data_IF_542954440269
#
_entry.id   IF_542954440269
#
_cell.length_a   1.000
_cell.length_b   1.000
_cell.length_c   1.000
_cell.angle_alpha   90.00
_cell.angle_beta   90.00
_cell.angle_gamma   90.00
#
_symmetry.space_group_name_H-M   'P 1'
#
loop_
_entity.id
_entity.type
_entity.pdbx_description
1 polymer ?
#
# COMPACT_ATOMS: atom_id res chain seq x y z
N UNK A 1 9.72 35.36 0.02
CA UNK A 1 8.56 36.13 0.61
C UNK A 1 7.21 35.74 -0.18
N UNK A 2 6.36 35.86 0.26
CA UNK A 2 6.04 35.43 1.72
C UNK A 2 4.54 35.60 2.09
N UNK A 3 3.78 34.35 2.35
CA UNK A 3 2.67 33.93 2.57
C UNK A 3 1.23 34.24 1.77
N UNK A 4 0.34 33.25 1.10
CA UNK A 4 -0.86 33.29 0.92
C UNK A 4 -1.51 31.91 0.55
N UNK A 5 -1.32 30.88 1.76
CA UNK A 5 -2.26 29.95 2.08
C UNK A 5 -3.41 30.05 2.55
N UNK A 6 -4.54 30.57 2.08
CA UNK A 6 -5.51 30.67 2.16
C UNK A 6 -6.59 29.54 2.98
N UNK A 7 -6.62 29.43 4.27
CA UNK A 7 -7.20 28.79 5.09
C UNK A 7 -8.32 27.78 4.23
N UNK A 8 -8.73 28.72 3.57
CA UNK A 8 -10.28 28.53 2.59
C UNK A 8 -9.87 27.34 1.59
N UNK A 9 -8.64 27.45 1.25
CA UNK A 9 -8.28 25.98 -0.17
C UNK A 9 -8.48 24.35 0.11
N UNK A 10 -8.61 24.06 1.69
CA UNK A 10 -8.45 22.88 1.94
C UNK A 10 -10.44 21.93 1.31
N UNK A 11 -11.46 23.11 1.66
CA UNK A 11 -12.38 22.78 1.33
C UNK A 11 -13.23 22.31 -0.23
N UNK A 12 -11.92 22.75 -0.80
CA UNK A 12 -12.87 22.49 -2.69
C UNK A 12 -12.00 21.27 -3.01
N UNK A 13 -11.30 21.17 -2.97
CA UNK A 13 -10.33 19.83 -3.44
C UNK A 13 -11.05 18.20 -3.19
N UNK A 14 -12.04 18.42 -1.75
CA UNK A 14 -12.73 17.89 -1.50
C UNK A 14 -14.07 16.73 -1.86
N UNK A 15 -14.16 17.50 -3.10
CA UNK A 15 -15.21 17.36 -4.12
C UNK A 15 -14.98 16.64 -5.13
N UNK A 16 -13.86 16.46 -5.68
CA UNK A 16 -13.78 15.94 -7.27
C UNK A 16 -13.61 14.34 -7.06
N UNK A 17 -13.17 14.18 -6.22
CA UNK A 17 -12.62 12.40 -5.78
C UNK A 17 -13.86 12.06 -5.19
N UNK A 18 -14.43 12.67 -4.56
CA UNK A 18 -15.10 11.89 -3.32
C UNK A 18 -16.85 11.75 -4.42
N UNK A 19 -17.12 12.63 -5.03
CA UNK A 19 -18.28 12.50 -5.51
C UNK A 19 -18.70 11.57 -7.08
N UNK A 20 -17.70 11.02 -7.59
CA UNK A 20 -17.46 10.25 -8.22
C UNK A 20 -17.49 9.12 -8.12
N UNK A 21 -16.80 8.71 -6.60
CA UNK A 21 -17.02 7.58 -5.85
C UNK A 21 -18.02 7.23 -4.91
N UNK A 22 -19.05 8.11 -4.71
CA UNK A 22 -20.27 8.15 -4.42
C UNK A 22 -20.97 6.76 -4.79
N UNK A 23 -20.75 6.01 -6.11
CA UNK A 23 -21.49 5.04 -6.84
C UNK A 23 -21.20 3.67 -6.22
N UNK A 24 -21.17 3.29 -4.89
CA UNK A 24 -22.18 2.36 -4.23
C UNK A 24 -22.06 2.36 -2.95
N UNK A 25 -23.53 2.00 -2.23
CA UNK A 25 -23.58 1.96 -0.55
C UNK A 25 -22.86 0.70 -0.54
N UNK A 26 -22.31 0.01 -1.03
CA UNK A 26 -21.33 -1.71 -1.12
C UNK A 26 -20.58 -1.26 -1.16
N UNK A 27 -19.18 0.14 -1.05
CA UNK A 27 -18.14 -0.15 -1.31
C UNK A 27 -17.61 0.64 0.47
N UNK A 28 -17.76 -0.19 1.42
CA UNK A 28 -16.82 -0.28 2.25
C UNK A 28 -15.69 -1.13 0.95
N UNK A 29 -14.72 -0.93 0.70
CA UNK A 29 -13.79 -1.77 -0.03
C UNK A 29 -13.82 -3.07 0.54
N UNK A 30 -13.88 -4.18 -0.12
CA UNK A 30 -13.59 -5.37 0.32
C UNK A 30 -12.59 -5.48 0.69
N UNK A 31 -11.72 -5.52 1.72
CA UNK A 31 -10.56 -6.32 2.40
C UNK A 31 -10.93 -7.43 1.75
N UNK A 32 -9.53 -7.85 1.07
CA UNK A 32 -9.28 -9.69 1.04
C UNK A 32 -8.18 -10.30 1.56
N UNK A 33 -7.87 -10.80 2.50
CA UNK A 33 -7.04 -10.92 3.23
C UNK A 33 -6.69 -12.79 3.22
N UNK A 34 -5.37 -12.97 3.16
CA UNK A 34 -5.35 -14.24 3.44
C UNK A 34 -4.13 -14.25 4.64
N UNK A 35 -3.95 -15.33 5.24
CA UNK A 35 -3.49 -15.62 6.22
C UNK A 35 -2.12 -16.12 6.10
N UNK A 36 -1.17 -15.61 6.34
CA UNK A 36 0.27 -16.18 6.21
C UNK A 36 1.05 -17.10 7.30
N UNK A 37 0.30 -16.69 8.82
CA UNK A 37 0.71 -17.30 9.79
C UNK A 37 -0.26 -16.94 11.10
N UNK A 38 -0.74 -17.70 11.94
CA UNK A 38 -1.28 -17.27 13.12
C UNK A 38 -0.73 -17.89 14.12
N UNK A 39 0.50 -17.72 13.86
CA UNK A 39 1.65 -18.38 15.15
C UNK A 39 1.02 -19.53 16.27
N UNK A 40 0.28 -20.12 15.92
CA UNK A 40 -0.16 -21.63 16.83
C UNK A 40 0.12 -22.18 16.53
N UNK A 41 1.12 -23.08 17.39
CA UNK A 41 1.57 -24.28 17.13
C UNK A 41 1.51 -25.21 18.47
N UNK A 42 1.52 -26.38 18.70
CA UNK A 42 0.83 -27.36 19.54
C UNK A 42 2.26 -27.57 20.38
N UNK A 43 3.46 -27.22 20.17
CA UNK A 43 4.84 -27.55 21.45
C UNK A 43 5.45 -25.94 20.94
N UNK A 44 6.90 -26.32 21.68
CA UNK A 44 7.93 -25.43 21.43
C UNK A 44 8.81 -25.83 20.45
N UNK A 45 8.97 -27.53 20.13
CA UNK A 45 9.68 -27.95 18.90
C UNK A 45 9.27 -27.33 17.64
N UNK A 46 7.52 -27.48 17.47
CA UNK A 46 7.74 -27.18 16.53
C UNK A 46 7.39 -26.01 15.83
N UNK A 47 7.30 -24.80 16.71
CA UNK A 47 7.22 -23.46 16.50
C UNK A 47 8.81 -23.50 16.05
N UNK A 48 9.78 -23.57 16.95
CA UNK A 48 11.64 -23.61 16.74
C UNK A 48 11.44 -24.12 15.41
N UNK A 49 10.75 -25.41 14.77
CA UNK A 49 11.52 -26.05 13.30
C UNK A 49 10.42 -25.24 12.55
N UNK A 50 9.12 -24.72 12.51
CA UNK A 50 9.19 -23.54 11.66
C UNK A 50 9.54 -22.16 11.63
N UNK A 51 9.52 -21.92 12.60
CA UNK A 51 10.26 -20.43 13.01
C UNK A 51 11.73 -20.49 13.64
N UNK A 52 12.88 -20.60 12.36
CA UNK A 52 14.03 -21.07 12.92
C UNK A 52 14.87 -19.88 13.37
N UNK A 53 15.29 -19.98 14.13
CA UNK A 53 16.42 -18.81 14.74
C UNK A 53 17.62 -19.00 13.88
N UNK A 54 18.27 -18.16 13.52
CA UNK A 54 19.94 -18.01 13.21
C UNK A 54 20.73 -16.97 13.97
N UNK A 55 21.68 -16.98 13.78
CA UNK A 55 23.14 -16.43 14.21
C UNK A 55 23.02 -16.90 15.74
N UNK A 56 23.21 -15.78 16.89
CA UNK A 56 22.80 -15.78 18.29
C UNK A 56 21.23 -15.59 18.67
N UNK A 57 20.49 -15.85 17.91
CA UNK A 57 19.33 -15.65 18.40
C UNK A 57 18.18 -16.42 19.05
N UNK A 58 17.86 -16.30 19.98
CA UNK A 58 17.34 -17.17 20.99
C UNK A 58 15.42 -17.94 19.75
N UNK A 59 15.57 -18.90 19.92
CA UNK A 59 14.51 -19.68 19.73
C UNK A 59 13.09 -18.59 19.74
N UNK A 60 12.12 -19.13 19.01
CA UNK A 60 10.78 -18.67 19.34
C UNK A 60 10.01 -19.85 20.90
N UNK A 61 9.81 -18.94 21.70
CA UNK A 61 8.92 -20.08 22.53
C UNK A 61 6.78 -19.54 22.36
N UNK A 62 6.32 -20.92 22.25
CA UNK A 62 5.05 -20.76 22.45
C UNK A 62 4.66 -20.08 24.26
N UNK A 63 3.56 -19.45 23.94
CA UNK A 63 2.68 -18.86 25.03
C UNK A 63 2.25 -19.89 26.03
N UNK A 64 1.37 -20.81 25.28
CA UNK A 64 0.94 -22.02 25.53
C UNK A 64 0.37 -22.89 24.28
N UNK A 65 0.33 -24.60 24.57
CA UNK A 65 0.52 -25.38 23.63
C UNK A 65 -1.24 -24.94 22.91
N UNK A 66 -1.05 -24.33 21.86
CA UNK A 66 -2.19 -24.68 20.98
C UNK A 66 -2.83 -23.01 21.46
N UNK A 67 -2.29 -22.30 21.76
CA UNK A 67 -2.72 -20.80 21.87
C UNK A 67 -2.18 -19.99 21.01
N UNK A 68 -3.11 -19.17 20.40
CA UNK A 68 -2.29 -18.16 19.32
C UNK A 68 -1.15 -17.37 19.38
N UNK A 69 -0.23 -17.09 19.34
CA UNK A 69 1.07 -16.48 19.58
C UNK A 69 2.40 -17.18 19.95
N UNK A 70 3.29 -16.74 19.15
CA UNK A 70 4.70 -17.00 19.33
C UNK A 70 5.75 -15.82 19.99
N UNK A 71 6.31 -16.24 21.63
CA UNK A 71 6.94 -15.34 22.15
C UNK A 71 8.81 -14.96 21.10
N UNK A 72 9.27 -13.95 21.01
CA UNK A 72 10.42 -13.84 20.43
C UNK A 72 11.06 -13.05 21.53
N UNK A 73 12.10 -13.84 22.20
CA UNK A 73 13.31 -12.66 23.01
C UNK A 73 13.85 -12.06 22.49
N UNK A 74 14.09 -10.80 23.21
CA UNK A 74 15.06 -9.17 22.90
C UNK A 74 16.02 -9.36 23.95
N UNK A 75 17.23 -10.13 23.90
CA UNK A 75 18.50 -9.80 24.75
C UNK A 75 19.23 -9.06 24.56
N UNK A 76 18.67 -7.47 24.05
CA UNK A 76 19.66 -6.55 23.47
C UNK A 76 20.66 -5.97 24.55
N UNK A 77 20.14 -6.72 26.31
CA UNK A 77 21.32 -5.53 26.81
C UNK A 77 22.26 -7.15 27.40
N UNK A 78 21.40 -8.53 27.33
CA UNK A 78 22.05 -9.09 28.03
C UNK A 78 22.99 -10.27 26.63
N UNK A 79 23.02 -9.75 25.11
CA UNK A 79 23.79 -10.08 24.46
C UNK A 79 24.21 -9.44 23.71
N UNK A 80 25.34 -9.39 22.98
CA UNK A 80 26.04 -8.23 21.49
C UNK A 80 25.12 -8.88 20.39
N UNK A 81 24.15 -8.82 20.12
CA UNK A 81 23.10 -8.98 19.19
C UNK A 81 22.66 -7.94 18.48
N UNK A 82 22.81 -7.28 17.41
CA UNK A 82 22.13 -5.78 17.00
C UNK A 82 20.36 -6.39 16.79
N UNK A 83 20.08 -6.92 15.89
CA UNK A 83 18.81 -7.97 16.26
C UNK A 83 18.78 -9.26 16.21
N UNK A 84 17.34 -9.66 16.44
CA UNK A 84 17.12 -11.42 15.89
C UNK A 84 16.77 -11.75 14.76
N UNK A 85 16.88 -12.84 14.46
CA UNK A 85 16.01 -13.26 13.12
C UNK A 85 15.52 -14.57 13.15
N UNK A 86 14.35 -14.41 12.29
CA UNK A 86 13.70 -15.81 12.56
C UNK A 86 12.78 -15.83 11.26
N UNK A 87 13.49 -17.67 10.42
CA UNK A 87 13.17 -17.49 9.17
C UNK A 87 12.29 -18.91 9.09
N UNK A 88 11.58 -18.51 8.40
CA UNK A 88 10.38 -19.75 7.63
C UNK A 88 10.45 -20.07 5.94
N UNK A 89 10.65 -21.12 6.04
CA UNK A 89 10.72 -21.61 4.56
C UNK A 89 8.98 -21.37 3.80
N UNK A 90 8.50 -21.48 3.28
CA UNK A 90 6.84 -20.97 2.57
C UNK A 90 6.60 -21.65 1.03
N UNK A 91 5.61 -21.21 0.85
CA UNK A 91 5.38 -21.56 -0.89
C UNK A 91 4.57 -20.68 -1.08
N UNK A 92 4.63 -19.47 -1.23
CA UNK A 92 3.13 -18.55 -1.44
C UNK A 92 3.40 -17.94 -3.19
N UNK A 93 2.57 -17.43 -3.85
CA UNK A 93 2.02 -16.41 -4.58
C UNK A 93 1.40 -15.37 -3.84
N UNK A 94 2.53 -14.52 -3.59
CA UNK A 94 2.38 -13.26 -3.25
C UNK A 94 2.24 -12.46 -3.73
N UNK A 95 1.86 -12.41 -5.46
CA UNK A 95 1.84 -11.13 -6.82
C UNK A 95 0.36 -10.43 -6.20
N UNK A 96 -0.63 -11.26 -5.97
CA UNK A 96 -2.21 -10.14 -5.92
C UNK A 96 -2.17 -9.43 -4.43
N UNK A 97 -1.63 -9.85 -3.02
CA UNK A 97 -1.76 -8.52 -2.38
C UNK A 97 -0.93 -7.26 -2.46
N UNK A 98 -1.19 -6.18 -1.61
CA UNK A 98 -0.45 -5.01 -1.96
C UNK A 98 0.10 -4.53 -0.44
N UNK A 99 -0.42 -5.04 0.29
CA UNK A 99 0.09 -5.30 2.19
C UNK A 99 0.39 -6.31 2.20
N UNK A 100 1.05 -6.22 3.53
CA UNK A 100 1.45 -7.31 4.87
C UNK A 100 1.36 -6.54 6.08
N UNK A 101 0.15 -7.24 7.02
CA UNK A 101 0.13 -6.66 8.16
C UNK A 101 0.70 -7.84 9.41
N UNK A 102 1.57 -7.07 10.31
CA UNK A 102 1.85 -8.21 11.37
C UNK A 102 1.09 -7.44 12.97
N UNK A 103 0.76 -8.43 13.65
CA UNK A 103 -0.14 -8.21 14.84
C UNK A 103 0.65 -8.78 15.85
N UNK A 104 1.15 -7.66 16.58
CA UNK A 104 2.10 -8.12 17.72
C UNK A 104 1.45 -7.34 19.28
N UNK A 105 2.42 -7.82 20.08
CA UNK A 105 2.19 -7.22 21.36
C UNK A 105 3.48 -7.22 21.76
N UNK A 106 4.16 -6.25 22.64
CA UNK A 106 5.57 -5.84 24.05
C UNK A 106 5.14 -4.96 24.68
N UNK A 107 5.36 -5.19 25.56
CA UNK A 107 5.60 -4.28 27.06
C UNK A 107 7.00 -3.57 26.75
N UNK A 108 8.11 -3.70 26.24
CA UNK A 108 8.82 -3.12 26.26
C UNK A 108 9.59 -2.32 24.75
N UNK A 109 8.58 -1.46 24.61
CA UNK A 109 8.51 -0.81 22.86
C UNK A 109 10.02 0.07 22.72
N UNK A 110 10.56 -0.19 23.80
CA UNK A 110 11.89 0.83 23.40
C UNK A 110 13.18 -0.06 23.33
N UNK A 111 13.21 -1.26 23.48
CA UNK A 111 14.02 -2.24 23.12
C UNK A 111 14.07 -2.23 21.40
N UNK A 112 12.82 -2.13 20.74
CA UNK A 112 12.33 -2.58 19.20
C UNK A 112 12.99 -1.49 18.57
N UNK A 113 14.18 -0.60 18.27
CA UNK A 113 14.55 0.09 17.11
C UNK A 113 13.05 -0.09 15.87
N UNK A 114 13.39 -1.00 14.94
CA UNK A 114 12.47 -1.32 13.97
C UNK A 114 12.39 -2.44 13.72
N UNK A 115 11.39 -2.62 12.94
CA UNK A 115 10.88 -4.60 12.85
C UNK A 115 11.38 -4.25 11.24
N UNK A 116 11.76 -5.26 10.79
CA UNK A 116 12.07 -5.92 9.21
C UNK A 116 11.18 -7.14 8.69
N UNK A 117 10.62 -7.02 8.22
CA UNK A 117 10.11 -8.19 7.68
C UNK A 117 10.48 -8.11 6.01
N UNK A 118 10.56 -9.42 5.92
CA UNK A 118 11.34 -9.67 4.82
C UNK A 118 10.80 -11.25 3.74
N UNK A 119 10.84 -10.84 2.35
CA UNK A 119 10.02 -12.20 1.54
C UNK A 119 11.17 -12.89 0.51
N UNK A 120 11.57 -14.34 1.03
CA UNK A 120 12.81 -14.24 -0.20
C UNK A 120 12.39 -14.65 -1.19
N UNK A 121 12.72 -14.90 -2.42
CA UNK A 121 12.61 -15.34 -3.88
C UNK A 121 13.41 -15.57 -4.92
N UNK A 122 13.42 -16.44 -5.09
CA UNK A 122 14.48 -17.56 -5.27
C UNK A 122 16.30 -16.96 -4.56
N UNK A 123 17.33 -16.03 -5.70
CA UNK A 123 18.22 -15.49 -5.57
C UNK A 123 18.17 -14.41 -4.90
N UNK A 124 16.70 -13.63 -4.02
CA UNK A 124 16.85 -12.13 -3.78
C UNK A 124 15.55 -12.07 -2.72
N UNK A 125 15.01 -11.22 -2.39
CA UNK A 125 14.52 -10.60 -1.21
C UNK A 125 13.86 -9.48 -1.55
N UNK A 126 12.86 -9.41 -0.94
CA UNK A 126 12.06 -8.41 -0.80
C UNK A 126 12.03 -7.63 0.61
N UNK A 127 12.85 -6.38 1.03
CA UNK A 127 12.77 -5.78 2.59
C UNK A 127 12.19 -4.94 2.86
N UNK A 128 10.82 -4.94 3.51
CA UNK A 128 9.98 -4.11 4.20
C UNK A 128 10.55 -3.37 5.60
N UNK A 129 10.48 -2.41 6.39
CA UNK A 129 10.12 -2.04 7.64
C UNK A 129 9.06 -1.43 8.20
N UNK A 130 8.94 -1.79 9.74
CA UNK A 130 7.61 -1.17 10.19
C UNK A 130 8.39 -0.75 11.30
N UNK A 131 7.50 0.05 12.69
CA UNK A 131 7.92 0.54 14.10
C UNK A 131 6.70 0.14 14.76
N UNK A 132 7.00 -0.36 15.99
CA UNK A 132 5.94 -0.47 17.42
C UNK A 132 6.78 1.11 17.61
N UNK A 133 5.30 1.44 17.80
CA UNK A 133 4.71 2.65 18.64
C UNK A 133 4.39 2.99 20.00
N UNK A 134 3.72 1.54 20.79
CA UNK A 134 3.50 1.52 21.89
C UNK A 134 3.22 0.35 22.54
N UNK A 135 3.54 0.21 24.24
CA UNK A 135 3.38 -0.92 24.81
C UNK A 135 2.05 -1.26 24.63
N UNK A 136 1.74 -2.54 24.56
CA UNK A 136 0.37 -3.33 24.47
C UNK A 136 0.51 -4.06 22.72
N UNK A 137 -0.77 -4.09 22.41
CA UNK A 137 -0.87 -4.46 21.00
C UNK A 137 -0.84 -3.29 19.95
N UNK A 138 0.17 -3.89 18.83
CA UNK A 138 0.52 -2.90 17.73
C UNK A 138 -0.03 -3.62 16.32
N UNK A 139 -0.17 -2.94 15.50
CA UNK A 139 -0.16 -3.55 14.19
C UNK A 139 0.94 -2.66 13.29
N UNK A 140 1.78 -3.66 12.34
CA UNK A 140 2.44 -2.82 11.70
C UNK A 140 1.90 -3.63 10.49
N UNK A 141 1.97 -2.25 9.44
CA UNK A 141 1.20 -2.10 7.96
C UNK A 141 2.85 -1.91 7.66
N UNK A 142 2.52 -3.21 6.32
CA UNK A 142 4.06 -2.88 5.44
C UNK A 142 3.41 -2.78 3.89
N UNK A 143 3.17 -1.69 2.83
CA UNK A 143 2.79 -1.80 1.54
C UNK A 143 3.91 -2.18 0.75
N UNK A 144 3.57 -3.28 -0.29
CA UNK A 144 4.55 -3.76 -1.09
C UNK A 144 5.36 -2.67 -1.86
N UNK A 145 4.66 -1.92 -2.41
CA UNK A 145 5.12 -0.28 -3.13
C UNK A 145 6.87 0.00 -2.12
N UNK A 146 6.37 -0.04 -0.55
CA UNK A 146 7.46 -0.11 0.25
C UNK A 146 8.22 -0.44 0.48
N UNK A 147 8.54 -1.98 -0.21
CA UNK A 147 9.56 -3.22 -0.21
C UNK A 147 10.61 -2.28 -0.99
N UNK A 148 11.93 -2.60 -0.44
CA UNK A 148 13.01 -2.70 -1.60
C UNK A 148 13.65 -3.56 -2.10
N UNK A 149 14.35 -3.91 -3.09
CA UNK A 149 14.77 -4.98 -3.21
C UNK A 149 16.08 -5.43 -3.14
N UNK A 150 16.90 -6.66 -2.45
CA UNK A 150 18.16 -7.21 -2.16
C UNK A 150 17.74 -8.31 -3.21
N UNK A 151 19.60 -8.73 -4.10
CA UNK A 151 19.79 -9.22 -5.34
C UNK A 151 19.09 -9.59 -5.63
N UNK A 152 18.75 -10.72 -6.29
CA UNK A 152 17.95 -10.80 -7.43
C UNK A 152 16.91 -11.56 -7.61
N UNK A 153 15.43 -11.29 -6.77
CA UNK A 153 14.45 -11.81 -6.46
C UNK A 153 13.74 -12.45 -7.96
N UNK A 154 13.30 -13.23 -7.95
CA UNK A 154 12.31 -14.13 -8.70
C UNK A 154 10.84 -13.94 -8.78
N UNK A 155 10.23 -13.29 -8.06
CA UNK A 155 8.96 -12.41 -8.25
C UNK A 155 8.35 -12.56 -7.42
N UNK A 156 6.99 -11.75 -6.80
CA UNK A 156 6.44 -11.70 -5.88
C UNK A 156 5.48 -12.77 -5.82
N UNK A 157 5.23 -13.66 -7.34
CA UNK A 157 4.60 -14.96 -7.09
C UNK A 157 5.29 -16.17 -7.36
N UNK A 158 6.81 -15.80 -6.43
CA UNK A 158 7.70 -16.93 -6.04
C UNK A 158 8.01 -17.04 -5.20
N UNK A 159 7.45 -16.78 -3.48
CA UNK A 159 7.51 -16.49 -2.10
C UNK A 159 8.21 -17.69 -1.91
N UNK A 160 9.21 -18.06 -1.48
CA UNK A 160 9.84 -19.02 -0.58
C UNK A 160 10.42 -19.18 0.68
N UNK A 161 10.71 -17.96 1.29
CA UNK A 161 10.64 -17.83 2.90
C UNK A 161 10.41 -16.57 2.94
N UNK A 162 9.94 -16.26 4.55
CA UNK A 162 9.81 -14.92 5.09
C UNK A 162 11.01 -14.92 6.33
N UNK A 163 11.21 -13.66 6.76
CA UNK A 163 12.38 -13.20 7.74
C UNK A 163 11.74 -12.65 8.58
N UNK A 164 11.50 -12.37 10.16
CA UNK A 164 11.04 -11.85 10.91
C UNK A 164 12.55 -10.70 11.53
N UNK A 165 12.86 -10.09 11.40
CA UNK A 165 13.67 -9.49 12.21
C UNK A 165 13.52 -8.32 13.38
N UNK A 166 13.18 -8.13 14.56
CA UNK A 166 13.59 -7.00 15.53
C UNK A 166 14.86 -6.69 15.79
N UNK A 167 15.11 -5.00 15.28
CA UNK A 167 16.37 -4.80 15.56
C UNK A 167 16.16 -3.89 16.83
N UNK A 168 17.77 -3.93 17.11
CA UNK A 168 17.76 -3.48 19.11
C UNK A 168 18.07 -1.97 18.88
N UNK A 169 16.62 -1.39 19.36
CA UNK A 169 16.63 -0.18 19.74
C UNK A 169 17.42 0.67 21.41
N UNK A 170 16.83 0.99 22.54
CA UNK A 170 17.79 0.98 23.61
C UNK A 170 18.40 -0.27 24.10
N UNK A 171 19.23 -0.27 24.48
CA UNK A 171 19.93 -1.61 25.33
C UNK A 171 18.84 -1.75 26.59
N UNK A 172 18.74 -2.68 26.02
CA UNK A 172 17.19 -2.81 27.38
C UNK A 172 17.05 -4.56 26.45
N UNK A 173 16.72 -5.43 27.63
CA UNK A 173 16.41 -6.79 27.36
C UNK A 173 14.26 -6.75 27.02
N UNK A 174 14.04 -7.63 26.53
CA UNK A 174 12.53 -7.34 26.15
C UNK A 174 12.43 -8.85 25.40
N UNK A 175 10.54 -8.73 25.09
CA UNK A 175 9.77 -9.38 24.42
C UNK A 175 8.99 -9.06 23.28
N UNK A 176 8.61 -9.80 22.73
CA UNK A 176 7.52 -9.58 21.74
C UNK A 176 6.63 -11.12 21.16
N UNK A 177 5.27 -10.67 21.62
CA UNK A 177 4.65 -11.61 21.22
C UNK A 177 4.15 -11.62 19.57
N UNK A 178 4.23 -12.20 18.81
CA UNK A 178 3.74 -12.17 17.40
C UNK A 178 2.53 -12.74 17.82
N UNK A 179 1.07 -12.20 16.99
CA UNK A 179 0.11 -12.48 16.60
C UNK A 179 -0.71 -13.36 15.25
N UNK A 180 -0.24 -12.45 14.55
CA UNK A 180 -0.88 -12.68 13.55
C UNK A 180 -0.12 -12.25 12.13
N UNK A 181 0.36 -12.50 10.89
CA UNK A 181 0.72 -12.11 10.11
C UNK A 181 -0.36 -12.55 8.43
N UNK A 182 -0.60 -11.22 7.88
CA UNK A 182 -1.73 -11.44 6.72
C UNK A 182 -1.79 -10.75 5.71
N UNK A 183 -1.41 -11.23 4.66
CA UNK A 183 -1.25 -10.91 3.24
C UNK A 183 -2.64 -10.12 2.84
N UNK A 184 -2.60 -8.95 2.79
CA UNK A 184 -4.08 -8.16 1.90
C UNK A 184 -4.13 -7.61 0.84
N UNK A 185 -5.44 -7.05 -0.23
CA UNK A 185 -5.79 -6.00 -0.79
C UNK A 185 -7.03 -5.66 -0.70
N UNK A 186 -6.99 -4.79 -1.67
CA UNK A 186 -8.72 -3.97 -1.61
C UNK A 186 -9.20 -3.73 -3.21
N UNK A 187 -10.23 -3.76 -3.08
CA UNK A 187 -10.44 -3.40 -4.42
C UNK A 187 -10.72 -1.85 -5.12
N UNK A 188 -9.87 -1.25 -4.31
CA UNK A 188 -9.46 0.32 -4.82
C UNK A 188 -7.82 0.06 -5.15
N UNK A 189 -7.40 0.50 -5.90
CA UNK A 189 -5.74 0.61 -6.28
C UNK A 189 -5.63 2.47 -6.46
N UNK A 190 -4.38 2.69 -6.29
CA UNK A 190 -3.48 4.20 -6.41
C UNK A 190 -2.90 3.91 -7.36
N UNK A 191 -2.29 3.97 -8.62
CA UNK A 191 -1.09 4.05 -9.17
C UNK A 191 -0.19 5.12 -8.84
N UNK A 192 0.59 4.94 -8.18
CA UNK A 192 1.86 5.92 -7.55
C UNK A 192 3.09 6.29 -8.61
N UNK A 193 3.83 7.07 -8.63
CA UNK A 193 5.20 6.87 -9.52
C UNK A 193 6.05 6.32 -8.43
N UNK A 194 6.46 5.33 -9.38
CA UNK A 194 7.84 4.25 -8.85
C UNK A 194 9.31 5.39 -8.64
N UNK A 195 9.98 5.26 -7.42
CA UNK A 195 11.00 5.62 -7.30
C UNK A 195 12.26 5.35 -7.71
N UNK A 196 12.03 4.70 -8.78
CA UNK A 196 12.84 4.68 -10.23
C UNK A 196 12.69 5.85 -11.06
N UNK A 197 12.28 6.77 -10.37
CA UNK A 197 11.82 7.88 -11.35
C UNK A 197 12.59 9.04 -10.32
N UNK A 198 12.85 8.81 -9.13
CA UNK A 198 13.97 10.17 -8.59
C UNK A 198 14.39 11.06 -9.08
N UNK A 199 14.30 12.07 -9.43
CA UNK A 199 15.21 12.98 -9.90
C UNK A 199 14.50 13.58 -11.07
N UNK A 200 13.83 12.90 -11.61
CA UNK A 200 13.52 13.22 -12.70
C UNK A 200 12.10 14.46 -12.94
N UNK A 201 12.45 15.17 -13.60
CA UNK A 201 11.25 16.20 -13.62
C UNK A 201 9.58 15.78 -13.47
N UNK A 202 9.14 16.02 -12.71
CA UNK A 202 7.78 16.17 -12.45
C UNK A 202 7.44 15.11 -11.23
N UNK A 203 8.99 14.37 -11.14
CA UNK A 203 7.95 13.03 -9.92
C UNK A 203 7.77 13.27 -8.90
N UNK A 204 8.26 14.88 -8.53
CA UNK A 204 7.84 15.44 -7.22
C UNK A 204 6.00 16.03 -7.21
N UNK A 205 5.75 16.00 -8.37
CA UNK A 205 4.39 16.49 -8.52
C UNK A 205 3.48 15.50 -8.31
N UNK A 206 3.66 14.35 -9.03
CA UNK A 206 3.30 12.89 -9.26
C UNK A 206 3.34 12.25 -8.10
N UNK A 207 4.20 12.18 -6.93
CA UNK A 207 4.13 12.35 -5.94
C UNK A 207 2.77 12.86 -5.31
N UNK A 208 3.15 14.06 -4.93
CA UNK A 208 2.11 15.44 -4.35
C UNK A 208 0.67 14.73 -4.34
N UNK A 209 0.44 14.93 -5.77
CA UNK A 209 -0.58 14.40 -6.45
C UNK A 209 -1.30 13.24 -5.85
N UNK A 210 -0.69 11.94 -6.48
CA UNK A 210 -0.92 10.89 -5.60
C UNK A 210 -1.09 10.14 -4.02
N UNK A 211 -0.50 11.36 -3.01
CA UNK A 211 -0.49 11.26 -1.88
C UNK A 211 -1.59 12.16 -1.75
N UNK A 212 -2.11 12.99 -2.41
CA UNK A 212 -3.16 13.71 -1.87
C UNK A 212 -4.45 12.95 -2.13
N UNK A 213 -4.27 11.97 -3.34
CA UNK A 213 -5.62 11.12 -3.78
C UNK A 213 -5.52 9.69 -2.52
N UNK A 214 -4.60 9.54 -1.93
CA UNK A 214 -4.78 8.46 -0.97
C UNK A 214 -4.95 8.98 0.57
N UNK A 215 -4.80 10.26 1.02
CA UNK A 215 -5.37 11.10 1.91
C UNK A 215 -6.75 11.29 2.13
N UNK A 216 -7.07 11.40 0.65
CA UNK A 216 -9.00 11.61 0.27
C UNK A 216 -9.62 10.22 0.30
N UNK A 217 -8.66 8.98 0.36
CA UNK A 217 -9.73 7.37 0.35
C UNK A 217 -9.63 7.21 2.19
N UNK A 218 -8.12 7.77 2.50
CA UNK A 218 -8.34 7.73 3.87
C UNK A 218 -9.09 8.48 4.68
N UNK A 219 -9.34 9.35 4.81
CA UNK A 219 -10.30 10.34 5.00
C UNK A 219 -11.70 10.06 4.99
N UNK A 220 -12.15 9.07 3.58
CA UNK A 220 -13.37 8.62 3.66
C UNK A 220 -13.76 7.24 3.57
N UNK A 221 -12.07 6.90 4.59
CA UNK A 221 -12.45 5.67 5.08
C UNK A 221 -12.32 4.26 3.96
N UNK A 222 -11.90 4.85 3.22
CA UNK A 222 -11.76 3.76 1.63
C UNK A 222 -10.81 3.43 2.18
N UNK A 223 -10.22 1.74 1.77
CA UNK A 223 -9.20 0.65 1.82
C UNK A 223 -8.81 0.71 0.69
N UNK A 224 -7.39 0.80 0.11
CA UNK A 224 -6.89 0.97 -0.91
C UNK A 224 -5.93 0.41 -1.32
N UNK A 225 -5.09 0.09 -2.34
CA UNK A 225 -3.80 -0.47 -2.35
C UNK A 225 -3.23 1.18 -3.43
N UNK A 226 -1.44 0.63 -2.81
CA UNK A 226 -0.88 1.53 -3.75
C UNK A 226 -0.19 0.73 -4.63
N UNK A 227 -0.36 0.76 -5.65
CA UNK A 227 0.65 -0.18 -7.13
C UNK A 227 1.79 1.37 -7.62
N UNK A 228 2.65 0.91 -8.42
CA UNK A 228 3.48 1.23 -9.41
C UNK A 228 4.07 0.00 -10.06
N UNK A 229 4.69 1.20 -10.93
CA UNK A 229 4.84 -0.10 -12.43
C UNK A 229 5.87 -1.13 -12.00
N UNK A 230 6.41 -1.37 -10.76
CA UNK A 230 6.97 -3.11 -10.56
C UNK A 230 5.76 -3.90 -9.88
N UNK A 231 4.81 -3.44 -9.71
CA UNK A 231 3.65 -4.26 -8.58
C UNK A 231 2.10 -4.37 -9.34
N UNK A 232 2.40 -3.51 -10.98
CA UNK A 232 1.32 -3.56 -11.96
C UNK A 232 1.65 -4.33 -13.17
N UNK A 233 0.73 -5.64 -12.53
CA UNK A 233 0.05 -6.91 -13.51
C UNK A 233 -0.58 -6.62 -14.14
N UNK A 234 -0.72 -8.24 -14.75
CA UNK A 234 -2.26 -8.15 -15.36
C UNK A 234 -3.38 -8.85 -14.12
N UNK A 235 -2.73 -9.66 -13.54
CA UNK A 235 -3.32 -10.10 -12.43
C UNK A 235 -3.76 -8.78 -11.04
N UNK A 236 -2.80 -7.88 -10.90
CA UNK A 236 -3.14 -6.86 -9.98
C UNK A 236 -4.04 -6.12 -10.69
N UNK A 237 -4.18 -5.20 -11.63
CA UNK A 237 -5.16 -4.72 -12.08
C UNK A 237 -6.28 -5.22 -12.48
N UNK A 238 -6.58 -6.42 -12.66
CA UNK A 238 -7.64 -7.12 -13.22
C UNK A 238 -8.31 -7.29 -11.75
N UNK A 239 -8.08 -7.93 -10.76
CA UNK A 239 -8.36 -7.92 -9.39
C UNK A 239 -9.03 -7.01 -8.45
N UNK A 240 -8.51 -5.76 -9.06
CA UNK A 240 -9.47 -4.31 -8.68
C UNK A 240 -10.53 -4.10 -9.32
N UNK A 241 -11.34 -3.54 -8.42
CA UNK A 241 -12.76 -2.67 -9.25
C UNK A 241 -12.56 -1.40 -9.70
N UNK A 242 -11.33 -0.66 -8.77
CA UNK A 242 -11.14 0.67 -9.40
C UNK A 242 -9.69 0.57 -9.56
N UNK A 243 -8.80 1.13 -10.42
CA UNK A 243 -7.42 1.69 -10.56
C UNK A 243 -7.47 3.29 -10.31
N UNK A 244 -7.29 4.33 -9.84
CA UNK A 244 -6.93 5.41 -9.42
C UNK A 244 -5.60 5.57 -10.71
N UNK A 245 -5.17 6.40 -11.59
CA UNK A 245 -4.25 7.01 -11.88
C UNK A 245 -4.30 8.60 -11.35
N UNK A 246 -3.78 9.14 -10.35
CA UNK A 246 -4.11 10.93 -10.05
C UNK A 246 -3.02 11.34 -10.86
N UNK A 247 -1.64 11.13 -11.09
CA UNK A 247 -0.64 11.70 -12.25
C UNK A 247 0.38 11.14 -12.33
N UNK A 248 0.95 10.41 -13.49
CA UNK A 248 1.60 9.50 -13.82
C UNK A 248 2.45 9.78 -15.15
N UNK A 249 3.11 10.63 -15.40
CA UNK A 249 3.74 11.12 -16.43
C UNK A 249 5.02 10.07 -17.05
N UNK A 250 5.23 8.70 -16.32
CA UNK A 250 6.49 8.02 -16.66
C UNK A 250 5.29 6.58 -17.02
N UNK A 251 4.35 6.36 -17.23
CA UNK A 251 3.51 5.60 -17.45
C UNK A 251 4.02 4.69 -18.72
N UNK A 252 4.69 3.78 -18.88
CA UNK A 252 5.09 2.88 -20.36
C UNK A 252 4.01 2.41 -21.01
N UNK A 253 4.18 2.03 -22.31
CA UNK A 253 3.14 1.10 -22.48
C UNK A 253 2.57 0.32 -22.45
N UNK A 254 3.54 -1.02 -21.16
CA UNK A 254 3.27 -1.61 -20.83
C UNK A 254 2.31 -1.82 -20.22
N UNK A 255 2.13 -0.75 -18.77
CA UNK A 255 1.35 -0.39 -18.02
C UNK A 255 -0.11 0.02 -18.62
N UNK A 256 0.27 0.52 -19.54
CA UNK A 256 -0.62 1.22 -19.98
C UNK A 256 -1.47 0.05 -20.72
N UNK A 257 -1.01 -1.07 -21.66
CA UNK A 257 -1.69 -2.15 -22.23
C UNK A 257 -2.40 -2.61 -20.95
N UNK A 258 -1.47 -2.87 -19.66
CA UNK A 258 -2.43 -3.79 -18.80
C UNK A 258 -3.51 -3.10 -18.21
N UNK A 259 -3.48 -1.61 -18.06
CA UNK A 259 -5.00 -1.16 -17.97
C UNK A 259 -5.77 -1.05 -18.63
N UNK A 260 -5.51 -1.20 -19.84
CA UNK A 260 -6.55 -1.09 -21.05
C UNK A 260 -6.89 -2.44 -21.10
N UNK A 261 -6.39 -3.90 -20.89
CA UNK A 261 -6.94 -5.01 -20.54
C UNK A 261 -7.76 -5.23 -19.71
N UNK A 262 -7.04 -4.73 -18.50
CA UNK A 262 -7.84 -4.94 -17.07
C UNK A 262 -9.60 -4.23 -17.58
N UNK A 263 -9.69 -2.82 -18.54
CA UNK A 263 -10.33 -1.85 -18.41
C UNK A 263 -11.74 -2.83 -19.39
N UNK A 264 -11.08 -3.36 -20.38
CA UNK A 264 -12.12 -4.50 -20.63
C UNK A 264 -12.77 -5.31 -20.28
N UNK A 265 -11.96 -5.94 -19.20
CA UNK A 265 -12.62 -7.35 -18.14
C UNK A 265 -13.33 -6.69 -17.28
N UNK A 266 -13.66 -5.22 -17.24
CA UNK A 266 -14.31 -4.26 -15.71
C UNK A 266 -14.10 -3.76 -14.95
N UNK A 267 -12.77 -3.89 -15.09
CA UNK A 267 -11.77 -3.08 -13.85
C UNK A 267 -12.15 -1.48 -14.26
N UNK A 268 -12.82 -0.77 -13.73
CA UNK A 268 -13.24 0.96 -13.62
C UNK A 268 -11.48 1.83 -13.79
N UNK A 269 -11.44 2.63 -14.59
CA UNK A 269 -10.61 3.52 -14.71
C UNK A 269 -10.59 4.73 -14.53
N UNK A 270 -9.92 5.23 -13.15
CA UNK A 270 -10.11 6.97 -13.51
C UNK A 270 -8.62 7.72 -13.64
N UNK A 271 -8.55 8.38 -14.66
CA UNK A 271 -7.53 9.09 -15.28
C UNK A 271 -7.29 10.50 -14.99
N UNK A 272 -6.55 10.74 -14.23
CA UNK A 272 -6.73 12.31 -14.21
C UNK A 272 -5.40 12.96 -15.43
N UNK A 273 -5.76 14.34 -16.12
CA UNK A 273 -4.91 15.31 -16.69
C UNK A 273 -4.27 14.55 -18.09
N UNK A 274 -4.05 13.20 -17.83
CA UNK A 274 -3.60 12.50 -19.16
C UNK A 274 -4.62 11.12 -19.62
N UNK A 275 -4.61 11.47 -20.56
CA UNK A 275 -5.43 9.89 -21.32
C UNK A 275 -4.58 9.45 -22.33
N UNK A 276 -3.51 8.05 -22.14
CA UNK A 276 -3.30 7.76 -23.68
C UNK A 276 -4.08 7.19 -24.42
N UNK A 277 -3.75 7.89 -25.79
CA UNK A 277 -4.74 6.85 -27.07
C UNK A 277 -5.53 5.47 -26.46
N UNK A 278 -4.20 4.46 -26.22
CA UNK A 278 -5.16 3.04 -26.01
C UNK A 278 -6.32 3.16 -24.68
N UNK A 279 -5.86 3.32 -23.71
CA UNK A 279 -7.07 4.08 -22.47
C UNK A 279 -8.07 4.66 -23.13
N UNK A 280 -8.10 5.61 -24.05
CA UNK A 280 -9.04 6.30 -24.31
C UNK A 280 -10.17 5.99 -25.21
N UNK A 281 -9.35 5.19 -26.18
CA UNK A 281 -10.25 3.77 -27.20
C UNK A 281 -11.36 2.81 -26.07
N UNK A 282 -10.17 2.31 -24.87
CA UNK A 282 -11.22 1.52 -24.44
C UNK A 282 -12.40 2.64 -23.70
N UNK A 283 -11.92 3.36 -22.99
CA UNK A 283 -13.07 4.29 -22.12
C UNK A 283 -14.30 4.59 -23.20
N UNK A 284 -13.60 4.77 -24.63
CA UNK A 284 -15.11 5.21 -25.58
C UNK A 284 -14.84 6.89 -25.87
N UNK A 285 -13.94 6.88 -25.66
CA UNK A 285 -13.64 8.91 -25.23
C UNK A 285 -13.03 8.50 -26.30
N UNK A 286 -13.44 9.67 -27.72
CA UNK A 286 -12.57 9.92 -28.74
C UNK A 286 -11.42 11.06 -29.03
N UNK A 287 -11.57 11.88 -29.53
CA UNK A 287 -10.48 12.67 -29.89
C UNK A 287 -10.81 13.70 -29.17
N UNK A 288 -9.69 13.80 -27.52
CA UNK A 288 -9.80 14.95 -27.14
C UNK A 288 -8.47 16.35 -27.37
N UNK A 289 -9.45 17.12 -27.09
CA UNK A 289 -8.50 18.44 -27.80
C UNK A 289 -8.50 19.50 -26.79
N UNK A 290 -7.34 20.08 -26.33
CA UNK A 290 -7.45 20.56 -25.19
C UNK A 290 -8.36 22.22 -25.39
N UNK A 291 -8.98 22.66 -24.25
CA UNK A 291 -9.77 23.80 -24.56
C UNK A 291 -9.21 24.69 -23.57
N UNK A 292 -8.97 25.66 -23.63
CA UNK A 292 -8.29 27.30 -22.96
C UNK A 292 -9.38 27.48 -22.51
N UNK A 293 -9.62 28.66 -21.17
CA UNK A 293 -10.33 29.57 -21.21
C UNK A 293 -10.68 30.72 -21.92
N UNK A 294 -11.93 30.75 -22.64
CA UNK A 294 -12.47 32.30 -24.06
C UNK A 294 -12.96 33.24 -22.77
N UNK A 295 -13.35 33.01 -21.69
CA UNK A 295 -14.06 33.84 -20.41
C UNK A 295 -13.79 33.62 -19.41
N UNK A 296 -13.49 34.62 -18.21
CA UNK A 296 -14.00 34.60 -17.20
C UNK A 296 -14.90 33.50 -16.31
N UNK A 297 -14.42 32.67 -15.58
CA UNK A 297 -15.47 32.02 -14.64
C UNK A 297 -16.11 30.27 -15.73
N UNK A 298 -15.16 30.36 -16.80
CA UNK A 298 -15.41 29.48 -18.02
C UNK A 298 -14.80 28.11 -17.28
N UNK A 299 -15.26 27.31 -17.37
CA UNK A 299 -15.16 25.87 -16.43
C UNK A 299 -15.11 25.99 -14.87
N UNK A 300 -15.20 27.39 -14.16
CA UNK A 300 -15.09 26.95 -12.84
C UNK A 300 -16.08 26.27 -12.05
N UNK A 301 -17.00 25.62 -12.53
CA UNK A 301 -17.82 24.89 -12.12
C UNK A 301 -18.35 23.82 -13.34
N UNK A 302 -18.15 22.56 -12.17
CA UNK A 302 -19.00 21.27 -12.75
C UNK A 302 -20.55 21.42 -12.50
N UNK A 303 -21.72 21.33 -13.64
CA UNK A 303 -22.82 21.00 -12.77
C UNK A 303 -22.87 19.36 -13.10
N UNK A 304 -23.40 18.84 -12.09
CA UNK A 304 -23.97 17.18 -11.81
C UNK A 304 -25.30 17.24 -12.43
N UNK A 305 -25.78 16.39 -12.97
CA UNK A 305 -27.15 16.09 -13.39
C UNK A 305 -27.22 14.70 -11.90
N UNK A 306 -27.59 15.59 -11.12
CA UNK A 306 -27.71 14.24 -9.53
C UNK A 306 -28.62 13.14 -10.06
N UNK A 307 -29.67 13.54 -11.44
CA UNK A 307 -30.75 12.15 -10.83
C UNK A 307 -30.23 11.16 -12.16
N UNK A 308 -29.13 11.29 -12.88
CA UNK A 308 -28.01 10.46 -13.36
C UNK A 308 -26.95 9.96 -12.22
N UNK A 309 -26.53 10.97 -11.42
CA UNK A 309 -25.62 11.01 -10.31
C UNK A 309 -26.08 10.72 -8.85
N UNK A 310 -26.77 10.24 -8.60
CA UNK A 310 -27.35 10.49 -6.93
C UNK A 310 -25.94 10.58 -6.06
N UNK A 311 -26.67 11.47 -5.07
CA UNK A 311 -25.49 11.41 -4.08
C UNK A 311 -24.38 12.28 -3.75
N UNK A 312 -23.95 12.59 -5.62
CA UNK A 312 -23.18 13.60 -5.82
C UNK A 312 -23.62 15.03 -5.36
N UNK A 313 -22.96 16.07 -5.30
CA UNK A 313 -23.68 16.92 -5.67
C UNK A 313 -23.87 17.98 -6.62
N UNK A 314 -24.76 19.13 -6.65
CA UNK A 314 -25.44 19.22 -7.66
C UNK A 314 -24.16 20.34 -8.31
N UNK A 315 -23.63 20.84 -7.55
CA UNK A 315 -22.64 21.48 -8.30
C UNK A 315 -20.54 21.24 -7.90
N UNK A 316 -19.98 21.06 -8.17
CA UNK A 316 -18.69 20.79 -8.11
C UNK A 316 -17.93 22.51 -8.46
N UNK A 317 -17.12 23.06 -7.63
CA UNK A 317 -16.37 24.08 -7.66
C UNK A 317 -15.12 23.75 -8.34
N UNK A 318 -14.47 24.39 -9.22
CA UNK A 318 -12.73 24.42 -9.90
C UNK A 318 -12.04 25.32 -9.20
N UNK A 319 -11.02 25.03 -8.87
CA UNK A 319 -10.18 26.32 -8.51
C UNK A 319 -8.72 25.49 -8.69
N UNK A 320 -8.58 25.92 -10.46
CA UNK A 320 -7.18 25.15 -10.77
C UNK A 320 -6.70 26.69 -11.48
N UNK A 321 -5.56 26.32 -11.08
CA UNK A 321 -4.73 27.82 -11.79
C UNK A 321 -4.92 28.34 -13.53
N UNK A 322 -5.08 27.04 -14.02
CA UNK A 322 -5.79 26.78 -15.69
C UNK A 322 -7.15 27.78 -15.55
N UNK A 323 -8.05 28.20 -15.07
CA UNK A 323 -9.01 28.91 -14.84
C UNK A 323 -9.20 30.03 -14.43
N UNK A 324 -8.33 30.57 -13.19
CA UNK A 324 -8.06 31.79 -12.28
C UNK A 324 -7.20 32.78 -13.29
#
# INVERSE_FOLDING_TARGET
>A
MSSWIDRRSTRCAVVCVACLLAFTAEALAAEKAYLLDAFTFPDAESAAKTWKASGETPPVAVLDAGTPGVRVTLPFDTQAIPRTIHDRDVSFDLSLPAEFVLELETDSPAAVGYVSLYFRSGDGWYAGSGRVSASGANTLVFPKVDFHVEGTPAGWNRIDGIRLSFWKGKPEDGSVVLRRLIARYHDVAVLVPSSAHEGKPEYRTAVDVSDRVCRMLDELGIGFDRLDETTLDSNAAEARRIVLVPYDPFLGDDDIATLAAAAKRGTKLFLNYQLPRPLAAVLGIGSTTYRPRERDGQFARIVVDTDKLPGAPPVVLQTSWNIT
#
